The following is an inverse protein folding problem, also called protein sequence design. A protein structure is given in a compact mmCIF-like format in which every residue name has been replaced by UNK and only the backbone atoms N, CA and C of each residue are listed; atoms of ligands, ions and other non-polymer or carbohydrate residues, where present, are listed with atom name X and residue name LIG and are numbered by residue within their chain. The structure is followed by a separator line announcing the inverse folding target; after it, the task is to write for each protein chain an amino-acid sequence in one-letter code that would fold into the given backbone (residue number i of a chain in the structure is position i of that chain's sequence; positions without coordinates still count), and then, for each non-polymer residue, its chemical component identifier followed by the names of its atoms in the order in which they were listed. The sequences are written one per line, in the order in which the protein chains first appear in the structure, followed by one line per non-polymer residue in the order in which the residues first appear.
data_IF_409223942349
#
_entry.id   IF_409223942349
#
_cell.length_a   1.000
_cell.length_b   1.000
_cell.length_c   1.000
_cell.angle_alpha   90.00
_cell.angle_beta   90.00
_cell.angle_gamma   90.00
#
_symmetry.space_group_name_H-M   'P 1'
#
loop_
_entity.id
_entity.type
_entity.pdbx_description
1 polymer ?
#
# COMPACT_ATOMS: atom_id res chain seq x y z
N UNK A 1 -1.98 -2.37 3.11
CA UNK A 1 -0.59 -3.12 2.35
C UNK A 1 -1.69 -3.28 1.16
N UNK A 2 -0.74 -3.46 0.24
CA UNK A 2 -1.26 -4.41 -0.94
C UNK A 2 -0.01 -4.86 -1.51
N UNK A 3 0.04 -6.52 -2.11
CA UNK A 3 1.35 -7.38 -2.12
C UNK A 3 0.86 -7.95 -3.64
N UNK A 4 2.28 -7.97 -4.37
CA UNK A 4 1.95 -8.65 -5.75
C UNK A 4 1.86 -10.07 -4.86
N UNK A 5 0.80 -10.66 -6.12
CA UNK A 5 0.64 -12.21 -6.30
C UNK A 5 1.69 -13.17 -6.60
N UNK A 6 2.70 -12.78 -7.29
CA UNK A 6 3.62 -13.54 -7.72
C UNK A 6 4.56 -12.89 -6.95
N UNK A 7 5.81 -14.19 -6.52
CA UNK A 7 6.94 -13.72 -6.23
C UNK A 7 8.16 -12.92 -6.98
N UNK A 8 8.88 -11.83 -6.19
CA UNK A 8 9.31 -10.87 -7.23
C UNK A 8 9.39 -9.67 -6.50
N UNK A 9 9.99 -9.03 -7.16
CA UNK A 9 10.21 -7.33 -6.74
C UNK A 9 10.19 -6.20 -7.57
N UNK A 10 9.82 -6.98 -8.94
CA UNK A 10 9.70 -6.07 -10.41
C UNK A 10 8.59 -6.45 -10.58
N UNK A 11 7.28 -6.01 -10.26
CA UNK A 11 5.93 -6.57 -11.30
C UNK A 11 5.66 -5.11 -12.27
N UNK A 12 5.57 -5.80 -13.20
CA UNK A 12 5.04 -5.76 -14.85
C UNK A 12 4.30 -3.71 -14.17
N UNK A 13 4.62 -2.86 -15.43
CA UNK A 13 3.87 -1.49 -15.14
C UNK A 13 2.26 -1.89 -15.13
N UNK A 14 1.70 -2.41 -15.64
CA UNK A 14 -0.21 -2.84 -15.37
C UNK A 14 -0.27 -3.50 -14.36
N UNK A 15 0.38 -4.44 -13.77
CA UNK A 15 -0.03 -4.98 -12.32
C UNK A 15 0.40 -4.08 -11.34
N UNK A 16 1.55 -3.22 -11.53
CA UNK A 16 1.88 -1.94 -10.41
C UNK A 16 0.58 -0.95 -10.08
N UNK A 17 -0.28 -0.84 -11.19
CA UNK A 17 -1.13 0.28 -11.63
C UNK A 17 -2.43 -0.16 -11.24
N UNK A 18 -2.68 -1.71 -11.62
CA UNK A 18 -3.95 -2.43 -10.93
C UNK A 18 -4.24 -2.30 -9.35
N UNK A 19 -2.37 -3.04 -9.15
CA UNK A 19 -2.42 -3.16 -7.19
C UNK A 19 -2.72 -1.39 -6.75
N UNK A 20 -1.71 -0.47 -7.28
CA UNK A 20 -2.10 0.95 -6.48
C UNK A 20 -3.73 1.40 -6.89
N UNK A 21 -4.06 1.47 -7.50
CA UNK A 21 -5.64 1.56 -7.80
C UNK A 21 -6.46 0.86 -6.62
N UNK A 22 -6.52 -0.46 -6.79
CA UNK A 22 -6.35 -0.93 -5.21
C UNK A 22 -6.18 -0.40 -4.18
N UNK A 23 -5.31 -0.36 -3.71
CA UNK A 23 -4.74 0.45 -2.36
C UNK A 23 -5.34 1.47 -2.37
N UNK A 24 -5.45 2.71 -3.20
CA UNK A 24 -5.84 3.97 -2.98
C UNK A 24 -7.65 4.02 -2.83
N UNK A 25 -8.68 2.68 -3.88
CA UNK A 25 -9.69 2.68 -3.27
C UNK A 25 -10.38 2.43 -1.76
N UNK A 26 -9.19 1.20 -1.21
CA UNK A 26 -9.50 1.08 0.50
C UNK A 26 -8.63 1.60 0.78
N UNK A 27 -7.49 2.59 1.14
CA UNK A 27 -7.07 3.60 1.82
C UNK A 27 -8.19 4.78 1.77
N UNK A 28 -8.81 5.64 0.58
CA UNK A 28 -9.91 6.74 0.84
C UNK A 28 -10.73 5.60 1.98
N UNK A 29 -11.05 5.14 1.76
CA UNK A 29 -11.93 4.12 3.20
C UNK A 29 -11.81 4.56 4.19
N UNK A 30 -10.44 3.82 4.42
CA UNK A 30 -10.16 3.03 5.88
C UNK A 30 -9.39 4.32 6.45
N UNK A 31 -8.01 5.13 5.95
CA UNK A 31 -7.46 6.14 6.52
C UNK A 31 -7.34 7.55 6.01
N UNK A 32 -8.41 7.46 4.32
CA UNK A 32 -8.65 8.74 4.16
C UNK A 32 -6.88 9.06 3.34
N UNK A 33 -6.87 10.37 3.73
CA UNK A 33 -5.98 10.97 3.20
C UNK A 33 -4.45 10.23 3.53
N UNK A 34 -3.77 9.49 2.30
CA UNK A 34 -2.44 8.82 2.36
C UNK A 34 -1.51 9.22 1.21
N UNK A 35 0.07 8.53 1.56
CA UNK A 35 1.39 8.49 0.88
C UNK A 35 1.33 6.91 0.90
N UNK A 36 2.08 7.00 -0.28
CA UNK A 36 2.65 5.68 -1.15
C UNK A 36 4.29 5.10 0.44
N UNK A 37 4.35 3.82 0.75
CA UNK A 37 5.14 3.49 1.04
C UNK A 37 5.43 2.53 0.37
N UNK A 38 6.20 2.05 -0.60
CA UNK A 38 6.65 1.12 -1.36
C UNK A 38 8.05 0.47 -1.00
N UNK A 39 8.33 1.14 0.02
CA UNK A 39 10.15 -0.05 0.58
C UNK A 39 9.43 -0.54 1.85
N UNK A 40 10.01 -1.83 0.81
CA UNK A 40 9.95 -3.14 1.74
C UNK A 40 11.07 -3.79 2.68
N UNK A 41 10.61 -3.19 3.68
CA UNK A 41 11.76 -3.85 4.86
C UNK A 41 11.66 -5.01 5.48
N UNK A 42 10.67 -5.85 5.91
CA UNK A 42 10.11 -6.88 6.69
C UNK A 42 10.16 -8.29 5.12
N UNK A 43 10.21 -8.03 4.19
CA UNK A 43 10.08 -8.95 2.71
C UNK A 43 10.25 -8.44 1.67
N UNK A 44 11.92 -7.98 1.43
CA UNK A 44 12.75 -7.14 0.64
C UNK A 44 12.64 -8.24 -0.94
N UNK A 45 12.41 -9.42 -1.08
CA UNK A 45 12.13 -10.24 -2.05
C UNK A 45 11.24 -10.56 -2.52
N UNK A 46 9.98 -9.46 -1.78
CA UNK A 46 8.31 -9.73 -2.43
C UNK A 46 7.90 -8.40 -2.51
N UNK A 47 7.45 -7.81 -4.15
CA UNK A 47 7.16 -6.30 -3.81
C UNK A 47 5.83 -6.24 -3.03
N UNK A 48 5.48 -5.50 -2.10
CA UNK A 48 4.67 -4.77 -1.11
C UNK A 48 4.85 -3.00 -1.17
N UNK A 49 3.53 -2.44 -1.02
CA UNK A 49 3.41 -1.37 -0.75
C UNK A 49 1.95 -1.13 0.32
N UNK A 50 2.79 0.11 1.21
CA UNK A 50 1.54 0.73 2.69
C UNK A 50 1.37 1.81 1.84
N UNK A 51 -0.31 2.01 2.26
CA UNK A 51 -0.69 3.42 2.32
C UNK A 51 -0.54 3.71 3.91
N UNK A 52 0.04 4.76 4.15
CA UNK A 52 0.59 5.47 4.90
C UNK A 52 -0.45 6.38 5.57
N UNK A 53 -1.27 6.98 6.74
CA UNK A 53 -2.09 7.90 7.00
C UNK A 53 -0.96 9.56 6.32
N UNK A 54 -1.28 10.56 6.03
CA UNK A 54 -0.82 11.79 6.14
C UNK A 54 -0.88 12.23 7.00
N UNK A 55 -1.37 12.12 8.33
CA UNK A 55 -1.55 13.02 9.04
C UNK A 55 -0.20 11.74 10.30
N UNK A 56 0.40 10.80 10.01
CA UNK A 56 0.65 9.90 10.95
C UNK A 56 0.20 8.95 11.85
N UNK A 57 0.29 8.06 12.28
CA UNK A 57 -0.19 7.09 13.04
C UNK A 57 -1.39 7.87 14.49
N UNK A 58 -2.51 7.80 13.94
CA UNK A 58 -3.70 7.44 14.69
C UNK A 58 -4.06 6.76 14.21
N UNK A 59 -4.61 5.84 16.01
CA UNK A 59 -5.26 4.66 16.29
C UNK A 59 -6.71 5.14 15.97
N UNK A 60 -7.78 4.12 15.52
CA UNK A 60 -8.81 4.73 15.12
C UNK A 60 -9.13 5.40 16.47
N UNK A 61 -9.71 6.26 15.73
CA UNK A 61 -10.72 7.57 16.81
C UNK A 61 -12.26 6.34 17.03
N UNK A 62 -12.28 5.99 18.31
CA UNK A 62 -13.56 5.03 18.39
C UNK A 62 -14.60 6.57 18.80
N UNK A 63 -15.45 6.78 17.48
CA UNK A 63 -16.36 7.23 18.43
C UNK A 63 -17.84 6.70 18.70
#
# INVERSE_FOLDING_TARGET
MVVWRRHGTDPPPDHLAHMHARLRDVAMIQVGEYWLDDHMRNIPDHWHAHARPKGGFFGRSRT
#
